data_IF_715194344734
#
_entry.id   IF_715194344734
#
_cell.length_a   1.000
_cell.length_b   1.000
_cell.length_c   1.000
_cell.angle_alpha   90.00
_cell.angle_beta   90.00
_cell.angle_gamma   90.00
#
_symmetry.space_group_name_H-M   'P 1'
#
loop_
_entity.id
_entity.type
_entity.pdbx_description
1 polymer ?
#
# COMPACT_ATOMS: atom_id res chain seq x y z
N UNK A 1 10.51 -10.08 -8.81
CA UNK A 1 9.06 -9.03 -8.55
C UNK A 1 9.14 -7.55 -8.51
N UNK A 2 8.17 -6.57 -9.02
CA UNK A 2 8.14 -5.39 -9.24
C UNK A 2 6.83 -4.97 -8.93
N UNK A 3 6.67 -3.86 -8.33
CA UNK A 3 5.43 -3.10 -8.03
C UNK A 3 5.45 -2.22 -9.34
N UNK A 4 3.96 -2.67 -9.87
CA UNK A 4 3.38 -2.24 -11.32
C UNK A 4 2.37 -1.10 -10.78
N UNK A 5 2.14 -0.02 -10.77
CA UNK A 5 1.35 0.96 -10.85
C UNK A 5 -0.32 0.57 -11.13
N UNK A 6 -1.18 0.84 -10.32
CA UNK A 6 -2.61 0.40 -10.64
C UNK A 6 -3.55 1.79 -11.31
N UNK A 7 -4.62 1.92 -12.09
CA UNK A 7 -5.07 2.86 -12.01
C UNK A 7 -6.20 3.23 -11.68
N UNK A 8 -6.37 4.56 -10.83
CA UNK A 8 -5.75 5.94 -10.24
C UNK A 8 -4.39 5.26 -9.83
N UNK A 9 -3.16 5.64 -10.52
CA UNK A 9 -2.21 5.59 -9.80
C UNK A 9 -1.66 6.24 -8.86
N UNK A 10 -2.24 7.53 -8.61
CA UNK A 10 -2.08 8.22 -7.53
C UNK A 10 -3.44 9.18 -7.39
N UNK A 11 -4.40 9.37 -5.97
CA UNK A 11 -5.05 10.08 -5.70
C UNK A 11 -4.48 10.87 -5.00
N UNK A 12 -4.46 12.61 -5.00
CA UNK A 12 -4.61 13.41 -3.84
C UNK A 12 -5.84 14.29 -3.14
N UNK A 13 -5.92 14.58 -2.01
CA UNK A 13 -7.03 14.95 -1.19
C UNK A 13 -6.70 15.89 -0.02
N UNK A 14 -7.38 16.74 0.10
CA UNK A 14 -7.03 17.65 1.40
C UNK A 14 -8.17 17.42 2.64
N UNK A 15 -7.56 17.28 3.78
CA UNK A 15 -8.37 17.45 4.74
C UNK A 15 -8.29 18.23 5.77
N UNK A 16 -9.03 19.16 6.25
CA UNK A 16 -8.66 20.18 6.62
C UNK A 16 -7.66 20.79 6.71
N UNK A 17 -7.33 21.19 5.04
CA UNK A 17 -6.17 22.14 4.56
C UNK A 17 -5.01 21.62 4.70
N UNK A 18 -4.51 20.28 5.09
CA UNK A 18 -3.73 19.39 4.75
C UNK A 18 -3.53 18.71 3.65
N UNK A 19 -2.93 18.46 2.58
CA UNK A 19 -2.95 17.59 1.30
C UNK A 19 -2.25 16.35 2.04
N UNK A 20 -2.91 15.45 1.28
CA UNK A 20 -2.92 13.74 1.25
C UNK A 20 -2.75 13.27 0.05
N UNK A 21 -1.89 12.30 0.17
CA UNK A 21 -1.90 11.28 -1.32
C UNK A 21 -1.84 10.05 -0.70
N UNK A 22 -2.37 8.84 -1.50
CA UNK A 22 -2.41 7.75 -2.22
C UNK A 22 -1.75 7.52 -3.29
N UNK A 23 -1.05 6.45 -3.20
CA UNK A 23 -0.48 5.51 -4.40
C UNK A 23 -0.96 4.10 -4.66
N UNK A 24 -1.37 3.45 -6.08
CA UNK A 24 -1.69 2.40 -5.74
C UNK A 24 -1.11 1.43 -6.16
N UNK A 25 -0.64 -0.10 -6.27
CA UNK A 25 -0.04 -1.16 -6.68
C UNK A 25 -0.31 -1.90 -6.98
N UNK A 26 0.02 -3.32 -8.09
CA UNK A 26 -0.10 -4.60 -7.49
C UNK A 26 1.50 -5.09 -7.77
N UNK A 27 1.56 -6.38 -7.01
CA UNK A 27 3.18 -6.75 -7.03
C UNK A 27 2.89 -7.90 -7.89
N UNK A 28 4.17 -7.90 -9.31
CA UNK A 28 3.89 -8.91 -10.43
C UNK A 28 4.73 -9.92 -10.04
N UNK A 29 4.58 -10.95 -10.07
CA UNK A 29 5.89 -12.16 -9.70
C UNK A 29 5.88 -12.73 -8.57
N UNK A 30 4.96 -12.14 -7.51
CA UNK A 30 4.46 -12.80 -6.82
C UNK A 30 3.03 -12.79 -6.20
N UNK A 31 2.97 -14.52 -5.64
CA UNK A 31 0.96 -14.57 -5.51
C UNK A 31 0.76 -14.38 -4.14
N UNK A 32 1.77 -14.68 -3.03
CA UNK A 32 1.87 -14.44 -1.45
C UNK A 32 2.78 -13.79 -0.50
N UNK A 33 2.37 -13.19 0.23
CA UNK A 33 3.33 -12.36 0.53
C UNK A 33 4.65 -13.23 1.34
N UNK A 34 5.88 -12.87 0.48
CA UNK A 34 6.91 -13.92 0.38
C UNK A 34 7.22 -13.53 1.85
N UNK A 35 8.31 -14.62 2.15
CA UNK A 35 10.02 -14.45 3.07
C UNK A 35 10.45 -13.28 2.94
N UNK A 36 10.03 -12.76 1.60
CA UNK A 36 11.29 -11.76 1.17
C UNK A 36 10.46 -9.90 1.12
N UNK A 37 9.87 -10.11 2.45
CA UNK A 37 9.31 -8.74 3.10
C UNK A 37 10.43 -7.54 3.21
N UNK A 38 11.84 -7.60 2.96
CA UNK A 38 13.17 -6.83 2.75
C UNK A 38 12.84 -6.53 0.85
N UNK A 39 12.37 -7.12 0.56
CA UNK A 39 12.04 -6.65 -0.73
C UNK A 39 11.35 -5.64 -1.19
N UNK A 40 10.36 -5.75 -0.91
CA UNK A 40 8.67 -5.17 -0.42
C UNK A 40 9.15 -3.46 -0.03
N UNK A 41 10.19 -3.59 1.14
CA UNK A 41 10.51 -2.88 1.85
C UNK A 41 11.08 -2.40 0.89
N UNK A 42 12.42 -2.41 0.19
CA UNK A 42 13.16 -1.86 -0.91
C UNK A 42 12.66 -1.25 -2.00
N UNK A 43 11.18 -2.07 -2.83
CA UNK A 43 10.70 -1.44 -3.75
C UNK A 43 9.82 -0.13 -3.22
N UNK A 44 9.29 -0.13 -2.14
CA UNK A 44 8.70 1.31 -1.63
C UNK A 44 9.28 2.07 -1.60
N UNK A 45 10.94 1.93 -0.88
CA UNK A 45 11.75 3.22 -0.64
C UNK A 45 11.91 4.03 -1.65
N UNK A 46 11.91 3.13 -2.94
CA UNK A 46 12.34 3.60 -4.46
C UNK A 46 11.26 4.35 -4.52
N UNK A 47 9.76 4.35 -4.83
CA UNK A 47 8.75 5.35 -4.89
C UNK A 47 8.34 6.01 -3.80
N UNK A 48 8.81 6.50 -2.71
CA UNK A 48 8.53 7.19 -1.69
C UNK A 48 9.87 8.75 -2.14
N UNK A 49 9.75 8.64 -2.53
CA UNK A 49 10.35 10.14 -3.26
C UNK A 49 9.37 11.24 -3.58
N UNK A 50 9.83 12.38 -2.30
CA UNK A 50 9.23 13.88 -2.44
C UNK A 50 8.04 13.48 -1.29
N UNK A 51 8.14 12.65 -0.56
CA UNK A 51 7.08 12.45 0.39
C UNK A 51 6.96 13.69 1.37
N UNK A 52 8.07 14.52 1.53
CA UNK A 52 7.76 16.01 2.94
C UNK A 52 6.84 16.39 2.70
N UNK A 53 6.05 16.52 1.35
CA UNK A 53 5.18 17.83 0.79
C UNK A 53 3.62 17.17 1.07
N UNK A 54 3.74 16.37 1.93
CA UNK A 54 2.38 15.63 2.39
C UNK A 54 2.36 15.37 4.17
N UNK A 55 1.00 15.99 4.75
CA UNK A 55 0.19 15.40 5.62
C UNK A 55 0.74 13.96 5.79
N UNK A 56 -0.28 13.30 5.25
CA UNK A 56 0.11 11.46 5.04
C UNK A 56 0.00 11.19 3.66
N UNK A 57 0.84 10.44 3.37
CA UNK A 57 0.81 9.68 2.39
C UNK A 57 1.26 7.77 2.32
N UNK A 58 -0.24 7.18 1.71
CA UNK A 58 -0.65 6.09 2.37
C UNK A 58 -0.11 5.15 0.78
N UNK A 59 0.61 4.24 0.79
CA UNK A 59 0.94 3.16 -0.31
C UNK A 59 0.30 2.46 -0.19
N UNK A 60 -0.82 2.07 -1.14
CA UNK A 60 -1.68 0.20 -1.21
C UNK A 60 -0.41 -0.47 -2.05
N UNK A 61 -0.73 -1.76 -1.55
CA UNK A 61 0.50 -2.88 -2.72
C UNK A 61 -1.16 -3.96 -2.63
N UNK A 62 -1.75 -4.39 -3.77
CA UNK A 62 -2.27 -5.41 -3.72
C UNK A 62 -2.29 -6.43 -4.61
N UNK A 63 -2.48 -8.17 -4.05
CA UNK A 63 -2.12 -9.41 -4.81
C UNK A 63 -2.61 -9.01 -6.91
N UNK A 64 -1.72 -9.69 -7.32
CA UNK A 64 -2.36 -9.20 -8.60
C UNK A 64 -3.54 -10.45 -8.82
N UNK A 65 -4.17 -9.95 -9.23
CA UNK A 65 -5.74 -10.84 -9.78
C UNK A 65 -5.97 -10.42 -10.88
N UNK A 66 -7.01 -11.36 -11.18
CA UNK A 66 -7.93 -10.83 -12.85
C UNK A 66 -8.45 -9.86 -12.62
N UNK A 67 -8.53 -9.34 -11.33
CA UNK A 67 -9.35 -7.44 -11.41
C UNK A 67 -8.17 -6.69 -11.47
N UNK A 68 -7.12 -6.73 -10.26
CA UNK A 68 -5.96 -5.99 -10.24
C UNK A 68 -5.02 -6.73 -11.23
N UNK A 69 -4.89 -5.56 -12.16
CA UNK A 69 -3.57 -6.07 -13.00
C UNK A 69 -3.35 -4.80 -13.83
N UNK A 70 -2.91 -4.95 -14.98
CA UNK A 70 -2.04 -3.85 -15.71
C UNK A 70 -3.49 -3.03 -16.53
N UNK A 71 -4.58 -3.97 -16.90
CA UNK A 71 -5.83 -3.42 -17.43
C UNK A 71 -6.34 -2.97 -16.53
N UNK A 72 -6.63 -2.95 -15.49
CA UNK A 72 -7.62 -2.51 -14.27
C UNK A 72 -7.84 -1.10 -14.80
N UNK A 73 -8.70 -0.34 -14.80
CA UNK A 73 -9.00 1.26 -15.17
C UNK A 73 -10.12 1.64 -13.74
N UNK A 74 -9.76 1.64 -12.83
CA UNK A 74 -10.52 1.90 -12.09
C UNK A 74 -10.88 3.44 -11.55
N UNK A 75 -11.15 4.27 -10.62
CA UNK A 75 -11.70 5.61 -10.14
C UNK A 75 -11.19 5.26 -8.49
N UNK A 76 -11.21 6.94 -7.89
CA UNK A 76 -10.46 6.82 -6.66
C UNK A 76 -11.59 6.03 -5.42
N UNK A 77 -12.92 5.70 -6.29
CA UNK A 77 -13.51 4.67 -5.16
C UNK A 77 -13.38 3.16 -5.22
N UNK A 78 -12.51 3.15 -6.56
CA UNK A 78 -12.83 1.62 -7.39
C UNK A 78 -11.94 0.41 -6.21
N UNK A 79 -11.34 1.39 -5.01
CA UNK A 79 -10.63 0.52 -4.23
C UNK A 79 -11.40 -0.01 -3.15
N UNK A 80 -12.81 1.14 -2.35
CA UNK A 80 -13.20 0.75 -1.24
C UNK A 80 -13.66 -0.69 -0.90
N UNK A 81 -13.39 -1.63 -0.46
CA UNK A 81 -14.07 -2.90 0.28
C UNK A 81 -12.96 -3.84 0.03
N UNK A 82 -12.21 -3.31 -0.98
CA UNK A 82 -10.70 -4.66 -0.97
C UNK A 82 -9.51 -5.15 0.10
N UNK A 83 -9.71 -4.48 0.93
CA UNK A 83 -8.96 -5.06 1.93
C UNK A 83 -8.35 -6.73 1.85
N UNK A 84 -8.87 -7.41 1.51
CA UNK A 84 -8.38 -8.67 1.46
C UNK A 84 -7.56 -9.11 0.23
N UNK A 85 -7.47 -7.92 -0.55
CA UNK A 85 -6.49 -8.22 -1.85
C UNK A 85 -5.20 -7.77 -1.66
N UNK A 86 -5.62 -6.94 -0.33
CA UNK A 86 -4.42 -5.72 -0.05
C UNK A 86 -3.41 -7.05 0.31
N UNK A 87 -1.45 -7.17 -0.01
CA UNK A 87 -0.01 -7.89 0.47
C UNK A 87 0.40 -6.62 1.45
N UNK A 88 0.19 -5.36 1.07
CA UNK A 88 0.93 -4.89 2.04
C UNK A 88 0.36 -3.17 2.15
N UNK A 89 0.85 -2.45 3.03
CA UNK A 89 0.13 -1.31 3.77
C UNK A 89 1.29 -0.03 4.57
N UNK A 90 1.67 0.67 3.49
CA UNK A 90 2.57 2.06 4.05
C UNK A 90 1.82 3.13 4.52
N UNK A 91 2.11 3.59 5.34
CA UNK A 91 2.10 5.07 5.66
C UNK A 91 3.09 5.99 6.19
N UNK A 92 3.27 7.19 5.48
CA UNK A 92 4.43 8.21 6.14
C UNK A 92 3.69 9.52 6.37
N UNK A 93 3.76 9.93 7.55
CA UNK A 93 3.16 11.33 8.29
C UNK A 93 4.07 12.47 8.38
N UNK A 94 3.83 13.40 7.78
CA UNK A 94 5.13 14.41 7.32
C UNK A 94 6.31 13.72 7.46
N UNK A 95 6.41 12.96 6.00
CA UNK A 95 7.63 12.74 5.52
C UNK A 95 8.20 11.32 6.95
N UNK A 96 7.50 10.91 7.72
CA UNK A 96 7.94 9.49 8.60
C UNK A 96 7.34 8.58 8.11
N UNK A 97 7.71 7.44 7.84
CA UNK A 97 7.20 6.51 8.01
C UNK A 97 6.78 5.72 9.34
N UNK A 98 5.19 5.54 9.16
CA UNK A 98 4.44 4.95 10.82
C UNK A 98 4.22 4.34 10.41
N UNK A 99 3.95 3.88 9.80
CA UNK A 99 3.16 1.95 9.09
C UNK A 99 3.65 1.64 7.94
N UNK A 100 3.95 0.12 7.99
CA UNK A 100 4.43 -0.74 7.29
C UNK A 100 3.86 -2.12 7.53
N UNK A 101 2.76 -2.79 7.42
CA UNK A 101 2.10 -3.82 7.64
C UNK A 101 1.96 -4.50 6.40
N UNK A 102 2.01 -5.85 6.69
CA UNK A 102 1.77 -6.96 5.91
C UNK A 102 0.41 -7.63 5.96
N UNK A 103 -0.32 -7.73 5.02
CA UNK A 103 -1.73 -8.37 5.53
C UNK A 103 -2.24 -9.83 4.45
N UNK A 104 -2.82 -10.57 5.31
CA UNK A 104 -3.46 -11.74 4.31
C UNK A 104 -4.96 -11.81 4.75
N UNK A 105 -6.13 -11.47 3.79
CA UNK A 105 -7.12 -11.93 3.87
C UNK A 105 -8.09 -11.00 4.41
N UNK A 106 -7.65 -9.47 4.62
CA UNK A 106 -7.71 -8.30 5.20
C UNK A 106 -7.39 -8.13 6.68
N UNK A 107 -6.66 -9.04 7.42
CA UNK A 107 -6.28 -8.95 8.93
C UNK A 107 -4.68 -8.34 8.36
N UNK A 108 -3.95 -7.62 9.67
CA UNK A 108 -2.80 -7.27 9.65
C UNK A 108 -1.82 -8.77 10.18
N UNK A 109 -1.23 -9.25 9.58
CA UNK A 109 -0.77 -10.77 9.86
C UNK A 109 0.62 -10.09 10.67
N UNK A 110 1.84 -8.92 10.23
CA UNK A 110 2.90 -8.49 10.63
C UNK A 110 3.20 -7.06 10.57
N UNK A 111 3.32 -6.16 11.44
CA UNK A 111 3.85 -4.93 11.58
C UNK A 111 5.43 -4.98 11.37
N UNK A 112 5.95 -4.58 9.87
CA UNK A 112 7.41 -4.38 9.90
C UNK A 112 8.00 -3.45 10.31
N UNK A 113 7.01 -2.42 10.59
CA UNK A 113 7.69 -1.12 11.88
C UNK A 113 8.29 -1.80 12.98
N UNK A 114 7.34 -2.57 13.73
CA UNK A 114 8.28 -3.21 15.08
C UNK A 114 8.41 -4.04 14.85
N UNK A 115 8.72 -5.18 13.46
CA UNK A 115 9.20 -6.15 13.39
C UNK A 115 8.55 -7.71 14.02
N UNK A 116 7.28 -7.51 14.04
CA UNK A 116 6.53 -8.32 15.62
C UNK A 116 5.27 -8.81 14.41
N UNK A 117 4.55 -9.99 14.69
CA UNK A 117 3.75 -10.95 14.40
C UNK A 117 2.34 -10.00 14.98
N UNK A 118 1.37 -9.88 14.57
CA UNK A 118 0.20 -9.15 15.02
C UNK A 118 -0.79 -9.71 14.46
N UNK A 119 -2.20 -9.58 14.75
CA UNK A 119 -2.99 -10.15 14.41
C UNK A 119 -4.81 -9.17 14.36
N UNK A 120 -4.87 -8.20 14.04
CA UNK A 120 -6.41 -7.57 13.80
C UNK A 120 -6.80 -7.32 12.10
N UNK A 121 -8.12 -7.28 12.32
CA UNK A 121 -8.65 -6.47 10.96
C UNK A 121 -8.16 -5.27 10.68
N UNK A 122 -7.70 -4.89 9.08
CA UNK A 122 -7.61 -3.72 8.97
C UNK A 122 -8.41 -2.99 8.49
N UNK A 123 -8.74 -1.90 9.29
CA UNK A 123 -9.42 -0.29 9.00
C UNK A 123 -8.85 0.77 9.09
N UNK A 124 -8.91 0.82 7.57
CA UNK A 124 -8.54 2.33 7.44
C UNK A 124 -9.38 2.85 6.62
#
# INVERSE_FOLDING_TARGET
MKLIPLSPKMYEFSVDEKLNKIEYFFLEGANEIPENHKLIEKLVAQEALNIDNYNAFSIYIYKKTDRFNKEYKGDNESFDGYNRDILAYIRYTKGKQDTFYFLENGKVIYDNFKKEKVNFEFDE
#
